data_IF_031090656350
#
_entry.id   IF_031090656350
#
_cell.length_a   1.000
_cell.length_b   1.000
_cell.length_c   1.000
_cell.angle_alpha   90.00
_cell.angle_beta   90.00
_cell.angle_gamma   90.00
#
_symmetry.space_group_name_H-M   'P 1'
#
loop_
_entity.id
_entity.type
_entity.pdbx_description
1 polymer ?
#
# COMPACT_ATOMS: atom_id res chain seq x y z
N UNK A 1 -10.37 6.11 33.56
CA UNK A 1 -9.35 6.41 33.46
C UNK A 1 -8.33 6.43 32.83
N UNK A 2 -7.35 7.60 32.64
CA UNK A 2 -6.60 8.43 31.16
C UNK A 2 -6.03 7.32 30.92
N UNK A 3 -5.67 6.15 31.37
CA UNK A 3 -4.30 5.18 30.80
C UNK A 3 -5.03 4.25 30.25
N UNK A 4 -6.30 4.02 29.91
CA UNK A 4 -7.34 3.27 29.09
C UNK A 4 -7.55 3.63 27.77
N UNK A 5 -8.03 5.09 28.12
CA UNK A 5 -8.14 6.07 26.67
C UNK A 5 -7.01 5.72 25.37
N UNK A 6 -5.77 5.88 26.57
CA UNK A 6 -4.23 6.15 25.54
C UNK A 6 -4.05 4.45 25.32
N UNK A 7 -4.67 3.66 26.10
CA UNK A 7 -4.18 2.19 25.69
C UNK A 7 -5.21 1.66 24.49
N UNK A 8 -6.28 2.82 23.96
CA UNK A 8 -6.96 2.24 23.61
C UNK A 8 -6.61 2.71 21.77
N UNK A 9 -6.02 4.49 21.72
CA UNK A 9 -5.54 4.58 20.66
C UNK A 9 -4.61 3.76 19.39
N UNK A 10 -3.82 2.89 19.78
CA UNK A 10 -3.17 2.26 18.69
C UNK A 10 -4.08 1.08 18.44
N UNK A 11 -5.29 0.80 18.89
CA UNK A 11 -6.04 -0.29 19.09
C UNK A 11 -7.12 -0.05 18.11
N UNK A 12 -7.54 1.41 18.03
CA UNK A 12 -8.18 2.39 17.21
C UNK A 12 -7.72 3.11 16.02
N UNK A 13 -6.07 2.99 15.51
CA UNK A 13 -5.49 3.05 14.49
C UNK A 13 -5.87 2.08 14.11
N UNK A 14 -5.64 0.39 14.29
CA UNK A 14 -5.98 -0.68 13.77
C UNK A 14 -7.57 -1.14 13.01
N UNK A 15 -7.90 -0.76 11.75
CA UNK A 15 -8.89 -1.02 11.60
C UNK A 15 -9.23 -2.53 11.31
N UNK A 16 -10.47 -3.07 11.43
CA UNK A 16 -10.66 -4.56 11.17
C UNK A 16 -11.95 -5.08 12.54
N UNK A 17 -11.71 -6.64 12.24
CA UNK A 17 -12.68 -7.17 13.39
C UNK A 17 -12.81 -6.79 14.81
N UNK A 18 -11.54 -6.26 15.47
CA UNK A 18 -11.72 -5.73 16.95
C UNK A 18 -12.25 -4.33 16.88
N UNK A 19 -12.91 -3.84 16.00
CA UNK A 19 -13.71 -2.64 16.08
C UNK A 19 -15.28 -3.01 17.09
N UNK A 20 -15.61 -3.89 17.20
CA UNK A 20 -16.77 -4.87 17.21
C UNK A 20 -16.59 -4.63 18.97
N UNK A 21 -15.44 -5.22 19.30
CA UNK A 21 -14.99 -5.45 20.64
C UNK A 21 -14.45 -3.84 21.50
N UNK A 22 -14.18 -3.02 20.51
CA UNK A 22 -13.90 -1.78 21.20
C UNK A 22 -15.10 -0.84 21.09
N UNK A 23 -16.11 -0.74 20.59
CA UNK A 23 -16.86 -0.18 20.58
C UNK A 23 -18.32 -0.66 21.97
N UNK A 24 -18.08 -1.57 22.20
CA UNK A 24 -18.64 -2.74 23.39
C UNK A 24 -18.33 -1.73 24.62
N UNK A 25 -16.90 -1.45 25.04
CA UNK A 25 -16.01 -0.78 25.78
C UNK A 25 -16.84 0.41 26.05
N UNK A 26 -16.84 0.65 27.88
CA UNK A 26 -17.24 1.82 28.92
C UNK A 26 -16.61 2.82 28.34
N UNK A 27 -15.29 3.01 27.60
CA UNK A 27 -14.69 3.71 27.61
C UNK A 27 -14.29 4.50 26.02
N UNK A 28 -15.27 3.49 25.17
CA UNK A 28 -14.75 3.67 23.75
C UNK A 28 -15.05 5.29 23.24
N UNK A 29 -16.41 5.89 24.03
CA UNK A 29 -16.51 7.36 23.61
C UNK A 29 -15.71 8.43 24.02
N UNK A 30 -14.71 8.43 24.94
CA UNK A 30 -14.08 8.73 25.70
C UNK A 30 -12.49 9.10 24.59
N UNK A 31 -12.42 7.52 24.27
CA UNK A 31 -11.33 7.00 22.98
C UNK A 31 -11.49 7.75 21.87
N UNK A 32 -12.54 7.77 21.18
CA UNK A 32 -13.45 8.05 19.89
C UNK A 32 -12.98 9.83 19.79
N UNK A 33 -12.85 10.55 21.09
CA UNK A 33 -13.47 12.13 20.90
C UNK A 33 -11.91 12.38 21.08
N UNK A 34 -11.37 11.45 21.73
CA UNK A 34 -9.90 11.51 20.95
C UNK A 34 -9.19 11.46 20.51
N UNK A 35 -9.43 10.60 19.32
CA UNK A 35 -9.02 9.86 18.40
C UNK A 35 -9.44 11.10 17.53
N UNK A 36 -10.48 11.86 17.31
CA UNK A 36 -10.98 13.42 16.45
C UNK A 36 -10.15 14.05 16.76
N UNK A 37 -9.63 14.48 17.75
CA UNK A 37 -9.13 15.69 18.74
C UNK A 37 -7.26 15.43 17.86
N UNK A 38 -7.07 14.19 17.69
CA UNK A 38 -6.08 13.99 17.00
C UNK A 38 -6.03 14.13 15.37
N UNK A 39 -7.27 13.56 14.79
CA UNK A 39 -7.18 13.87 13.28
C UNK A 39 -7.21 15.32 13.08
N UNK A 40 -8.07 16.01 13.33
CA UNK A 40 -7.82 17.72 13.34
C UNK A 40 -6.65 18.36 13.77
N UNK A 41 -6.08 17.51 14.60
CA UNK A 41 -4.49 18.05 14.59
C UNK A 41 -3.47 17.26 13.66
N UNK A 42 -4.17 16.79 12.59
CA UNK A 42 -3.27 16.14 11.81
C UNK A 42 -2.12 15.00 12.18
N UNK A 43 -2.42 14.75 13.43
CA UNK A 43 -1.40 13.39 13.71
C UNK A 43 -1.99 11.90 13.34
N UNK A 44 -2.85 11.93 13.12
CA UNK A 44 -3.85 10.88 12.78
C UNK A 44 -4.09 10.77 11.19
N UNK A 45 -4.18 9.95 10.56
CA UNK A 45 -4.96 10.16 9.13
C UNK A 45 -6.56 10.53 9.15
N UNK A 46 -6.96 11.54 8.66
CA UNK A 46 -8.57 11.71 8.71
C UNK A 46 -9.63 10.97 8.53
N UNK A 47 -9.06 10.48 7.48
CA UNK A 47 -9.90 8.63 6.84
C UNK A 47 -10.32 7.86 7.60
N UNK A 48 -9.22 7.35 8.60
CA UNK A 48 -9.39 7.00 9.92
C UNK A 48 -10.75 7.52 10.98
N UNK A 49 -10.87 8.47 10.72
CA UNK A 49 -12.00 9.33 11.87
C UNK A 49 -13.27 9.45 11.07
N UNK A 50 -13.61 9.30 9.46
CA UNK A 50 -14.48 9.16 9.06
C UNK A 50 -15.26 7.72 8.96
N UNK A 51 -14.17 6.60 8.96
CA UNK A 51 -14.69 5.30 9.16
C UNK A 51 -14.85 5.21 10.15
N UNK A 52 -14.44 5.52 11.33
CA UNK A 52 -14.99 4.98 13.05
C UNK A 52 -16.41 5.54 13.00
N UNK A 53 -16.24 6.52 12.13
CA UNK A 53 -18.03 7.59 12.27
C UNK A 53 -18.94 6.80 11.64
N UNK A 54 -18.48 6.43 10.10
CA UNK A 54 -19.25 5.54 9.50
C UNK A 54 -19.76 4.32 9.72
N UNK A 55 -18.67 3.40 10.79
CA UNK A 55 -18.54 2.46 11.45
C UNK A 55 -19.31 2.47 12.76
N UNK A 56 -19.69 3.73 13.72
CA UNK A 56 -21.05 3.90 14.39
C UNK A 56 -22.29 4.13 14.11
N UNK A 57 -22.50 4.64 13.42
CA UNK A 57 -23.25 5.16 12.49
C UNK A 57 -24.07 3.81 11.57
N UNK A 58 -23.09 3.25 11.10
CA UNK A 58 -23.93 1.83 10.50
C UNK A 58 -24.63 0.84 11.52
N UNK A 59 -25.37 0.19 10.49
CA UNK A 59 -26.45 -1.07 11.33
C UNK A 59 -24.78 -2.61 11.29
N UNK A 60 -25.66 -3.31 11.33
CA UNK A 60 -24.71 -4.31 11.75
C UNK A 60 -23.83 -5.29 10.67
N UNK A 61 -24.96 -5.41 9.27
CA UNK A 61 -24.60 -5.60 8.08
C UNK A 61 -23.75 -4.51 7.34
N UNK A 62 -23.67 -3.86 7.22
CA UNK A 62 -22.88 -2.32 7.05
C UNK A 62 -21.41 -2.23 7.66
N UNK A 63 -21.38 -2.64 8.96
CA UNK A 63 -20.26 -2.47 10.13
C UNK A 63 -19.42 -3.79 9.28
N UNK A 64 -20.28 -4.89 9.09
CA UNK A 64 -19.72 -6.40 8.88
C UNK A 64 -18.77 -6.08 7.40
N UNK A 65 -19.27 -5.23 6.39
CA UNK A 65 -18.80 -5.23 4.77
C UNK A 65 -17.65 -3.81 5.26
N UNK A 66 -17.57 -2.70 5.95
CA UNK A 66 -16.74 -2.19 6.23
C UNK A 66 -15.17 -2.39 7.38
N UNK A 67 -15.40 -3.21 7.97
CA UNK A 67 -14.80 -3.94 8.40
C UNK A 67 -14.17 -5.03 7.11
N UNK A 68 -14.59 -5.67 6.38
CA UNK A 68 -14.12 -6.63 5.31
C UNK A 68 -12.97 -5.66 4.25
N UNK A 69 -13.70 -4.46 3.95
CA UNK A 69 -13.08 -3.82 3.07
C UNK A 69 -11.92 -2.97 3.68
N UNK A 70 -12.40 -2.84 4.81
CA UNK A 70 -10.74 -2.52 5.67
C UNK A 70 -9.41 -3.20 5.48
N UNK A 71 -9.78 -4.93 5.66
CA UNK A 71 -8.92 -6.06 5.91
C UNK A 71 -8.43 -6.41 4.63
N UNK A 72 -9.43 -5.96 3.15
CA UNK A 72 -8.94 -5.75 1.65
C UNK A 72 -7.89 -4.99 1.29
N UNK A 73 -8.32 -3.88 2.32
CA UNK A 73 -7.50 -2.31 1.73
C UNK A 73 -6.39 -2.10 2.80
N UNK A 74 -6.22 -3.20 3.93
CA UNK A 74 -4.54 -2.83 4.75
C UNK A 74 -3.75 -3.77 3.87
N UNK A 75 -3.79 -4.62 2.65
CA UNK A 75 -2.48 -4.99 2.01
C UNK A 75 -2.77 -3.88 0.82
N UNK A 76 -3.13 -2.99 0.68
CA UNK A 76 -2.75 -1.93 -0.12
C UNK A 76 -2.73 -0.45 0.59
N UNK A 77 -2.21 -0.20 1.90
CA UNK A 77 -2.37 1.44 2.14
C UNK A 77 -0.41 0.99 2.59
N UNK A 78 0.11 0.17 2.20
CA UNK A 78 1.97 0.00 2.69
C UNK A 78 2.46 -0.31 1.73
N UNK A 79 2.35 -0.07 0.58
CA UNK A 79 2.75 -1.19 -0.76
C UNK A 79 2.21 -0.99 -1.58
N UNK A 80 2.21 0.57 -2.28
CA UNK A 80 2.34 0.55 -4.21
C UNK A 80 2.70 1.92 -4.60
N UNK A 81 4.16 2.62 -3.78
CA UNK A 81 4.67 3.31 -4.76
C UNK A 81 6.07 2.71 -5.37
N UNK A 82 6.22 1.62 -5.31
CA UNK A 82 7.68 0.77 -6.17
C UNK A 82 7.50 -0.30 -6.94
N UNK A 83 6.54 0.16 -7.88
CA UNK A 83 6.36 -0.99 -9.23
C UNK A 83 6.92 -0.22 -10.12
N UNK A 84 7.97 0.50 -10.09
CA UNK A 84 9.05 0.81 -11.30
C UNK A 84 9.97 0.23 -11.01
N UNK A 85 10.70 -0.36 -11.63
CA UNK A 85 11.07 -0.79 -12.91
C UNK A 85 12.17 -1.99 -12.94
N UNK A 86 11.10 -2.96 -13.42
CA UNK A 86 11.52 -4.57 -14.23
C UNK A 86 11.81 -4.16 -15.93
N UNK A 87 12.54 -3.47 -16.32
CA UNK A 87 12.91 -3.62 -17.78
C UNK A 87 14.06 -4.78 -17.48
N UNK A 88 12.83 -5.67 -17.24
CA UNK A 88 13.53 -7.22 -18.28
C UNK A 88 14.32 -7.21 -19.47
N UNK A 89 15.28 -7.42 -18.86
CA UNK A 89 16.45 -8.03 -20.11
C UNK A 89 16.26 -9.06 -21.13
N UNK A 90 15.67 -9.38 -22.13
CA UNK A 90 15.49 -9.94 -23.57
C UNK A 90 16.02 -9.43 -24.34
N UNK A 91 17.06 -9.72 -24.90
CA UNK A 91 17.68 -10.82 -25.71
C UNK A 91 16.28 -11.46 -26.64
N UNK A 92 16.29 -10.82 -28.18
CA UNK A 92 15.94 -11.98 -29.17
C UNK A 92 17.37 -11.15 -30.40
N UNK A 93 17.86 -11.84 -30.68
CA UNK A 93 17.83 -12.84 -31.79
C UNK A 93 17.07 -12.41 -33.21
N UNK A 94 16.96 -12.59 -34.12
CA UNK A 94 18.16 -12.91 -35.15
C UNK A 94 18.07 -12.68 -36.00
N UNK A 95 18.85 -12.45 -37.32
CA UNK A 95 19.00 -12.74 -38.63
C UNK A 95 18.66 -11.50 -40.08
N UNK A 96 19.53 -11.38 -41.08
CA UNK A 96 20.07 -11.47 -42.37
C UNK A 96 21.36 -10.53 -42.44
N UNK A 97 22.44 -10.71 -42.76
CA UNK A 97 22.87 -10.19 -44.13
C UNK A 97 22.54 -9.41 -45.26
N UNK A 98 23.72 -8.86 -45.99
CA UNK A 98 24.80 -8.69 -46.10
C UNK A 98 24.63 -6.83 -46.52
N UNK A 99 26.10 -5.83 -46.50
CA UNK A 99 26.51 -4.79 -47.18
C UNK A 99 28.42 -4.69 -47.31
N UNK A 100 28.74 -5.16 -48.30
CA UNK A 100 29.77 -4.69 -48.80
C UNK A 100 30.67 -3.44 -48.61
N UNK A 101 32.52 -4.06 -48.27
CA UNK A 101 33.31 -2.54 -48.90
C UNK A 101 34.39 -1.96 -48.45
N UNK A 102 35.27 -1.93 -49.37
CA UNK A 102 36.63 -1.54 -48.99
C UNK A 102 37.16 -2.06 -48.22
N UNK A 103 38.99 -2.34 -47.98
CA UNK A 103 39.57 -2.47 -49.04
C UNK A 103 41.21 -2.37 -48.60
N UNK A 104 42.05 -2.98 -48.81
CA UNK A 104 43.63 -3.25 -48.67
C UNK A 104 44.19 -4.24 -49.17
N UNK A 105 44.66 -4.76 -50.33
CA UNK A 105 45.74 -4.60 -50.93
C UNK A 105 47.01 -4.93 -50.16
N UNK A 106 47.48 -5.82 -49.57
CA UNK A 106 48.86 -5.94 -50.85
C UNK A 106 49.15 -7.25 -50.75
N UNK A 107 49.62 -8.03 -52.32
CA UNK A 107 50.83 -8.79 -52.26
C UNK A 107 50.85 -10.44 -52.50
N UNK A 108 51.08 -11.11 -53.26
CA UNK A 108 51.02 -12.33 -53.66
C UNK A 108 53.03 -12.18 -53.60
N UNK A 109 53.65 -13.20 -54.17
CA UNK A 109 53.55 -14.76 -53.71
C UNK A 109 55.38 -14.97 -53.52
N UNK A 110 55.32 -16.56 -53.39
CA UNK A 110 56.80 -17.38 -53.51
C UNK A 110 57.02 -18.33 -52.70
N UNK A 111 56.85 -19.40 -53.49
CA UNK A 111 58.26 -20.32 -53.88
C UNK A 111 58.83 -21.07 -53.15
N UNK A 112 58.75 -22.29 -53.08
CA UNK A 112 59.77 -23.16 -53.09
C UNK A 112 59.26 -24.89 -52.76
#
# INVERSE_FOLDING_TARGET
DMREIWMMQPRLEKRGRQAFTLVTQLRFRASYDFLLLRCTSNEVDPALGDWWTEFIDADSSRREQLVQESLGSTGKSGRNTRKRRRRRKSASAENGTPAEGHGGADEAPQAS
#
